data_IF_374929043214
#
_entry.id   IF_374929043214
#
_cell.length_a   1.000
_cell.length_b   1.000
_cell.length_c   1.000
_cell.angle_alpha   90.00
_cell.angle_beta   90.00
_cell.angle_gamma   90.00
#
_symmetry.space_group_name_H-M   'P 1'
#
loop_
_entity.id
_entity.type
_entity.pdbx_description
1 polymer ?
#
# COMPACT_ATOMS: atom_id res chain seq x y z
N UNK A 1 4.67 -0.98 0.03
CA UNK A 1 5.23 -0.71 -1.02
C UNK A 1 4.31 0.73 -1.81
N UNK A 2 5.19 1.83 -1.78
CA UNK A 2 4.79 3.10 -2.17
C UNK A 2 4.99 3.61 -3.67
N UNK A 3 4.23 4.32 -3.63
CA UNK A 3 4.11 5.14 -5.26
C UNK A 3 5.53 5.02 -5.97
N UNK A 4 6.49 5.62 -5.09
CA UNK A 4 8.36 5.74 -5.89
C UNK A 4 8.20 4.67 -6.03
N UNK A 5 7.98 3.45 -5.92
CA UNK A 5 8.50 2.31 -5.85
C UNK A 5 7.83 1.35 -7.09
N UNK A 6 6.94 2.10 -7.44
CA UNK A 6 5.75 1.72 -9.05
C UNK A 6 6.32 1.99 -10.09
N UNK A 7 6.46 1.99 -11.27
CA UNK A 7 6.54 2.46 -12.66
C UNK A 7 5.42 1.66 -13.74
N UNK A 8 5.27 2.36 -14.43
CA UNK A 8 4.09 2.05 -15.25
C UNK A 8 4.59 2.67 -16.75
N UNK A 9 4.71 1.53 -17.51
CA UNK A 9 4.84 2.43 -18.96
C UNK A 9 4.49 2.56 -19.58
N UNK A 10 5.11 2.61 -21.27
CA UNK A 10 3.52 3.27 -22.27
C UNK A 10 3.15 2.06 -22.38
N UNK A 11 2.92 0.92 -22.11
CA UNK A 11 2.28 -0.10 -22.61
C UNK A 11 1.22 -0.87 -21.30
N UNK A 12 1.25 0.29 -20.21
CA UNK A 12 0.36 -0.36 -18.82
C UNK A 12 1.45 -1.50 -18.23
N UNK A 13 1.94 -1.66 -18.63
CA UNK A 13 3.01 -3.14 -17.58
C UNK A 13 3.69 -2.00 -16.61
N UNK A 14 3.49 -2.78 -15.36
CA UNK A 14 3.80 -2.46 -14.22
C UNK A 14 5.04 -3.07 -13.44
N UNK A 15 6.19 -1.96 -13.20
CA UNK A 15 7.15 -2.45 -12.43
C UNK A 15 7.33 -1.99 -11.01
N UNK A 16 8.25 -3.34 -10.38
CA UNK A 16 8.37 -2.62 -9.19
C UNK A 16 9.79 -2.54 -8.94
N UNK A 17 9.94 -1.65 -8.18
CA UNK A 17 11.55 -1.03 -7.75
C UNK A 17 11.96 -1.37 -5.85
N UNK A 18 12.97 -1.38 -5.61
CA UNK A 18 13.00 -1.27 -4.11
C UNK A 18 12.74 -2.72 -3.49
N UNK A 19 13.14 -3.71 -3.45
CA UNK A 19 12.64 -5.17 -3.27
C UNK A 19 13.42 -5.48 -1.99
N UNK A 20 14.09 -4.67 -1.20
CA UNK A 20 15.16 -4.88 -0.57
C UNK A 20 14.09 -5.82 1.09
N UNK A 21 12.33 -5.12 1.21
CA UNK A 21 12.11 -5.71 1.85
C UNK A 21 11.14 -6.69 1.31
N UNK A 22 10.99 -7.42 0.00
CA UNK A 22 9.89 -8.31 -0.68
C UNK A 22 10.23 -9.17 0.23
N UNK A 23 8.95 -10.24 0.37
CA UNK A 23 8.80 -11.74 1.14
C UNK A 23 7.76 -11.65 1.66
N UNK A 24 7.70 -12.94 2.34
CA UNK A 24 6.37 -13.88 2.77
C UNK A 24 6.05 -12.66 3.86
N UNK A 25 4.79 -12.17 3.56
CA UNK A 25 4.03 -11.27 4.78
C UNK A 25 2.77 -11.41 4.58
N UNK A 26 2.23 -10.51 6.08
CA UNK A 26 0.91 -10.24 6.12
C UNK A 26 0.48 -9.31 4.55
N UNK A 27 -0.45 -9.81 4.38
CA UNK A 27 -1.25 -8.65 3.02
C UNK A 27 -1.52 -7.72 3.75
N UNK A 28 -1.50 -7.27 4.86
CA UNK A 28 -1.96 -5.71 5.08
C UNK A 28 -0.59 -5.06 5.23
N UNK A 29 0.77 -5.51 5.13
CA UNK A 29 1.75 -4.84 5.17
C UNK A 29 1.69 -4.05 3.99
N UNK A 30 1.57 -4.84 2.47
CA UNK A 30 1.23 -3.94 1.75
C UNK A 30 0.24 -2.71 1.35
N UNK A 31 -1.28 -3.18 2.00
CA UNK A 31 -2.02 -2.87 1.80
C UNK A 31 -2.33 -1.29 3.12
N UNK A 32 -1.65 -1.76 3.79
CA UNK A 32 -1.47 -0.39 4.99
C UNK A 32 -0.69 0.73 4.34
N UNK A 33 0.57 0.35 3.09
CA UNK A 33 0.64 1.62 2.49
C UNK A 33 0.41 2.06 1.50
N UNK A 34 -0.15 1.01 0.50
CA UNK A 34 -1.20 1.91 -0.72
C UNK A 34 -2.12 2.37 -0.08
N UNK A 35 -2.76 2.41 1.24
CA UNK A 35 -4.04 3.22 1.93
C UNK A 35 -3.33 4.24 2.42
N UNK A 36 -2.34 3.93 2.65
CA UNK A 36 -1.47 5.61 3.57
C UNK A 36 -1.21 6.87 2.06
N UNK A 37 -0.30 6.08 1.21
CA UNK A 37 -0.08 6.90 -0.01
C UNK A 37 -1.46 7.62 -0.65
N UNK A 38 -2.64 6.67 -0.59
CA UNK A 38 -3.64 7.16 -1.52
C UNK A 38 -4.37 8.24 -0.36
N UNK A 39 -4.51 8.29 0.56
CA UNK A 39 -4.56 9.08 1.84
C UNK A 39 -4.25 10.48 1.54
N UNK A 40 -2.80 10.51 1.84
CA UNK A 40 -2.08 11.21 2.09
C UNK A 40 -1.65 11.94 0.36
N UNK A 41 -1.36 11.18 -0.73
CA UNK A 41 -1.12 11.88 -2.03
C UNK A 41 -2.09 12.57 -3.12
N UNK A 42 -3.38 11.54 -2.25
CA UNK A 42 -4.33 11.57 -3.44
C UNK A 42 -5.69 12.59 -2.67
N UNK A 43 -5.96 11.54 -2.31
CA UNK A 43 -7.91 12.10 -0.98
C UNK A 43 -8.25 10.98 -0.12
N UNK A 44 -8.66 11.42 0.98
CA UNK A 44 -9.26 10.40 1.76
C UNK A 44 -10.54 9.50 0.93
N UNK A 45 -11.34 9.72 0.17
CA UNK A 45 -12.36 9.60 -0.59
C UNK A 45 -11.79 8.02 -1.74
N UNK A 46 -10.66 8.45 -1.79
CA UNK A 46 -9.93 7.62 -2.89
C UNK A 46 -8.85 6.50 -1.79
N UNK A 47 -8.89 7.05 -0.88
CA UNK A 47 -8.37 5.63 -0.28
C UNK A 47 -9.32 5.05 0.74
N UNK A 48 -10.51 5.16 0.82
CA UNK A 48 -11.78 4.62 1.11
C UNK A 48 -12.57 3.89 0.06
N UNK A 49 -12.47 4.42 -1.27
CA UNK A 49 -12.70 3.41 -2.48
C UNK A 49 -11.96 2.29 -2.69
N UNK A 50 -10.50 2.29 -2.69
CA UNK A 50 -9.78 1.12 -2.07
C UNK A 50 -9.91 0.03 -1.52
N UNK A 51 -9.88 0.71 -0.04
CA UNK A 51 -10.40 0.10 0.58
C UNK A 51 -11.56 -1.53 0.31
N UNK A 52 -13.18 -0.52 -0.21
CA UNK A 52 -14.23 -1.16 -0.74
C UNK A 52 -13.46 -2.14 -1.48
N UNK A 53 -12.63 -1.96 -2.31
CA UNK A 53 -12.41 -3.12 -3.07
C UNK A 53 -11.77 -4.52 -2.67
N UNK A 54 -11.09 -4.23 -1.46
CA UNK A 54 -10.47 -5.34 -0.76
C UNK A 54 -11.81 -6.43 0.03
N UNK A 55 -11.19 -7.95 -0.58
CA UNK A 55 -12.39 -8.68 -0.38
C UNK A 55 -12.98 -8.96 1.46
N UNK A 56 -11.45 -8.70 2.32
CA UNK A 56 -12.34 -8.35 3.63
C UNK A 56 -10.81 -6.96 4.29
N UNK A 57 -11.54 -6.11 4.99
CA UNK A 57 -10.70 -5.18 5.45
C UNK A 57 -10.51 -5.11 7.08
N UNK A 58 -9.29 -4.70 7.31
CA UNK A 58 -9.08 -5.08 9.03
C UNK A 58 -8.16 -3.67 9.15
N UNK A 59 -9.18 -2.76 9.87
CA UNK A 59 -8.34 -1.69 10.16
C UNK A 59 -7.35 -1.98 11.45
N UNK A 60 -7.31 -2.81 12.05
CA UNK A 60 -7.03 -3.50 13.37
C UNK A 60 -5.00 -3.72 12.64
N UNK A 61 -5.02 -4.66 11.90
CA UNK A 61 -3.97 -5.07 11.38
C UNK A 61 -3.47 -4.05 10.25
N UNK A 62 -4.48 -2.42 9.44
CA UNK A 62 -3.81 -1.57 8.56
C UNK A 62 -3.03 -0.74 9.76
N UNK A 63 -4.01 -0.69 11.25
CA UNK A 63 -3.09 0.44 12.32
C UNK A 63 -1.47 0.04 12.80
N UNK A 64 -1.62 -1.25 12.91
CA UNK A 64 -0.70 -1.96 13.78
C UNK A 64 0.80 -1.77 12.25
N UNK A 65 0.44 -2.21 10.85
CA UNK A 65 1.31 -2.28 9.80
C UNK A 65 1.82 -0.88 9.40
N UNK A 66 1.01 0.44 9.88
CA UNK A 66 1.42 1.28 9.60
C UNK A 66 2.71 2.03 10.80
N UNK A 67 2.18 1.76 12.49
CA UNK A 67 3.06 1.92 13.12
C UNK A 67 4.27 1.33 12.96
N UNK A 68 4.24 -0.09 12.65
CA UNK A 68 5.38 -0.76 12.48
C UNK A 68 6.49 -0.35 11.81
N UNK A 69 5.99 0.86 10.57
CA UNK A 69 6.62 1.28 9.57
C UNK A 69 7.38 2.78 10.19
N UNK A 70 6.43 3.59 10.87
CA UNK A 70 7.43 4.56 11.89
C UNK A 70 8.84 3.94 12.80
N UNK A 71 8.65 2.93 13.04
CA UNK A 71 10.21 2.10 13.84
C UNK A 71 11.40 1.65 12.86
N UNK A 72 10.99 1.53 11.32
CA UNK A 72 12.23 1.58 10.58
C UNK A 72 12.47 2.73 10.05
#
# INVERSE_FOLDING_TARGET
ITDSNIFIDKFNEIYFLDLGRAGLADEFVDISFVERCLREDASEETAKIFLKHLKNDRPDKRNYFLKLDELN
#
